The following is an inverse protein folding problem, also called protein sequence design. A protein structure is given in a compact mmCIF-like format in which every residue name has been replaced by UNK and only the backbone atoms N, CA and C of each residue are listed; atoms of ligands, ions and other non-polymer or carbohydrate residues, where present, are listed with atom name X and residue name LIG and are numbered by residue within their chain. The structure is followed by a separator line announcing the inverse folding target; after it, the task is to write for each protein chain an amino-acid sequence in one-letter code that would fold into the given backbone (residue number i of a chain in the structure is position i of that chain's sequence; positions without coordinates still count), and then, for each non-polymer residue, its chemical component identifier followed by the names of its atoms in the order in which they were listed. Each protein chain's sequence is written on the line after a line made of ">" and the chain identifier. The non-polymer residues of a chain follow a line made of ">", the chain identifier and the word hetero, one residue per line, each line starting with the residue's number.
data_IF_844713339710
#
_entry.id   IF_844713339710
#
_cell.length_a   1.000
_cell.length_b   1.000
_cell.length_c   1.000
_cell.angle_alpha   90.00
_cell.angle_beta   90.00
_cell.angle_gamma   90.00
#
_symmetry.space_group_name_H-M   'P 1'
#
loop_
_entity.id
_entity.type
_entity.pdbx_description
1 polymer ?
#
# COMPACT_ATOMS: atom_id res chain seq x y z
N UNK A 1 -14.51 -10.69 -43.82
CA UNK A 1 -14.38 -11.76 -43.24
C UNK A 1 -13.51 -11.67 -41.95
N UNK A 2 -13.41 -10.49 -41.31
CA UNK A 2 -12.22 -10.24 -40.25
C UNK A 2 -13.12 -9.77 -38.91
N UNK A 3 -14.10 -9.57 -38.59
CA UNK A 3 -14.38 -9.30 -37.17
C UNK A 3 -14.83 -10.75 -36.02
N UNK A 4 -15.15 -12.15 -36.81
CA UNK A 4 -15.02 -13.28 -36.08
C UNK A 4 -13.28 -13.66 -35.61
N UNK A 5 -12.87 -13.00 -35.84
CA UNK A 5 -11.19 -13.34 -35.12
C UNK A 5 -11.02 -12.48 -33.86
N UNK A 6 -11.47 -11.25 -33.73
CA UNK A 6 -11.62 -10.41 -32.70
C UNK A 6 -11.87 -10.81 -31.77
N UNK A 7 -13.27 -11.22 -32.05
CA UNK A 7 -14.60 -11.81 -30.71
C UNK A 7 -13.85 -13.17 -30.29
N UNK A 8 -13.47 -13.80 -30.93
CA UNK A 8 -12.59 -15.16 -30.34
C UNK A 8 -11.71 -15.30 -29.09
N UNK A 9 -10.68 -14.32 -29.96
CA UNK A 9 -9.72 -13.62 -28.66
C UNK A 9 -9.69 -13.02 -27.86
N UNK A 10 -11.05 -12.39 -27.77
CA UNK A 10 -11.54 -11.52 -26.78
C UNK A 10 -12.18 -12.44 -25.47
N UNK A 11 -12.79 -13.44 -26.12
CA UNK A 11 -13.27 -14.64 -25.53
C UNK A 11 -12.09 -15.42 -24.75
N UNK A 12 -11.17 -15.78 -25.34
CA UNK A 12 -9.78 -16.39 -24.86
C UNK A 12 -9.25 -15.04 -23.58
N UNK A 13 -9.51 -14.13 -23.86
CA UNK A 13 -8.60 -13.12 -23.37
C UNK A 13 -9.22 -13.36 -21.66
N UNK A 14 -10.83 -13.18 -22.30
CA UNK A 14 -11.40 -13.17 -20.56
C UNK A 14 -11.55 -14.54 -20.13
N UNK A 15 -11.28 -15.70 -20.80
CA UNK A 15 -11.72 -16.52 -20.10
C UNK A 15 -10.23 -16.98 -19.14
N UNK A 16 -9.16 -16.17 -19.60
CA UNK A 16 -7.66 -16.55 -19.10
C UNK A 16 -7.80 -15.24 -17.52
N UNK A 17 -8.70 -14.27 -17.77
CA UNK A 17 -8.57 -13.40 -16.86
C UNK A 17 -9.33 -13.71 -15.61
N UNK A 18 -10.61 -14.48 -16.27
CA UNK A 18 -11.72 -15.25 -15.34
C UNK A 18 -10.93 -16.54 -14.08
N UNK A 19 -10.21 -17.19 -15.09
CA UNK A 19 -9.47 -18.63 -14.41
C UNK A 19 -7.93 -18.16 -13.70
N UNK A 20 -7.30 -16.67 -13.88
CA UNK A 20 -6.74 -16.24 -13.00
C UNK A 20 -7.53 -15.49 -11.85
N UNK A 21 -8.49 -14.99 -12.02
CA UNK A 21 -9.40 -14.87 -10.64
C UNK A 21 -9.98 -15.62 -10.09
N UNK A 22 -9.94 -16.68 -10.79
CA UNK A 22 -10.71 -18.10 -9.62
C UNK A 22 -9.71 -18.76 -8.92
N UNK A 23 -8.72 -18.40 -9.80
CA UNK A 23 -7.62 -19.08 -8.77
C UNK A 23 -7.01 -18.09 -7.64
N UNK A 24 -7.23 -16.93 -7.77
CA UNK A 24 -6.96 -16.16 -6.90
C UNK A 24 -7.54 -16.15 -5.42
N UNK A 25 -9.21 -16.55 -5.98
CA UNK A 25 -9.71 -16.30 -4.76
C UNK A 25 -9.64 -17.56 -4.23
N UNK A 26 -9.16 -18.42 -4.63
CA UNK A 26 -9.11 -20.02 -3.65
C UNK A 26 -7.71 -20.30 -3.37
N UNK A 27 -6.54 -19.11 -3.35
CA UNK A 27 -5.54 -19.41 -2.25
C UNK A 27 -5.28 -18.11 -2.37
N UNK A 28 -5.28 -17.71 -0.67
CA UNK A 28 -5.28 -16.59 -0.14
C UNK A 28 -3.78 -16.09 0.02
N UNK A 29 -2.72 -16.35 -0.78
CA UNK A 29 -1.80 -16.39 -0.92
C UNK A 29 -1.34 -15.25 -2.66
N UNK A 30 -0.94 -14.00 -1.94
CA UNK A 30 -0.57 -12.97 -3.04
C UNK A 30 0.62 -13.37 -3.46
N UNK A 31 0.92 -13.64 -5.12
CA UNK A 31 1.64 -13.71 -5.93
C UNK A 31 2.72 -13.43 -5.34
N UNK A 32 3.76 -14.18 -5.99
CA UNK A 32 5.09 -13.75 -5.56
C UNK A 32 5.61 -12.35 -6.21
N UNK A 33 5.29 -12.28 -7.14
CA UNK A 33 6.07 -11.08 -7.94
C UNK A 33 5.07 -10.08 -7.64
N UNK A 34 3.74 -9.80 -7.02
CA UNK A 34 3.12 -8.71 -6.25
C UNK A 34 3.94 -8.47 -4.44
N UNK A 35 4.34 -9.54 -4.32
CA UNK A 35 4.90 -9.46 -3.08
C UNK A 35 5.94 -8.89 -3.04
N UNK A 36 7.11 -9.03 -4.05
CA UNK A 36 8.13 -8.37 -3.95
C UNK A 36 8.50 -7.07 -4.62
N UNK A 37 7.33 -7.46 -5.38
CA UNK A 37 6.86 -5.68 -5.57
C UNK A 37 6.39 -4.57 -4.57
N UNK A 38 5.27 -4.84 -3.74
CA UNK A 38 4.74 -4.29 -2.65
C UNK A 38 6.05 -4.58 -1.93
N UNK A 39 7.06 -5.13 -1.53
CA UNK A 39 8.03 -5.19 -0.22
C UNK A 39 8.81 -4.16 -0.61
N UNK A 40 9.45 -3.84 -1.90
CA UNK A 40 10.19 -2.85 -3.07
C UNK A 40 9.41 -1.69 -2.26
N UNK A 41 8.11 -1.33 -3.00
CA UNK A 41 7.55 0.06 -2.73
C UNK A 41 7.42 0.26 -1.14
N UNK A 42 7.38 -0.92 -0.17
CA UNK A 42 7.14 -0.19 1.50
C UNK A 42 9.04 0.13 1.68
N UNK A 43 9.57 -0.47 1.23
CA UNK A 43 11.47 0.39 1.42
C UNK A 43 11.63 1.42 0.58
N UNK A 44 10.44 1.65 -0.58
CA UNK A 44 11.74 2.82 -0.65
C UNK A 44 10.40 4.63 -0.21
N UNK A 45 9.16 3.43 -0.05
CA UNK A 45 8.32 4.47 0.85
C UNK A 45 8.82 5.16 2.41
N UNK A 46 9.38 3.95 2.87
CA UNK A 46 10.51 3.75 4.24
C UNK A 46 11.36 4.56 4.24
N UNK A 47 12.38 4.76 3.29
CA UNK A 47 13.39 5.66 2.91
C UNK A 47 13.22 7.06 2.69
N UNK A 48 11.89 7.08 1.73
CA UNK A 48 11.08 8.52 1.53
C UNK A 48 10.85 9.56 3.15
N UNK A 49 10.05 8.53 3.94
CA UNK A 49 9.60 9.06 4.88
C UNK A 49 10.96 9.34 5.92
N UNK A 50 12.04 8.13 5.88
CA UNK A 50 13.42 8.68 7.07
C UNK A 50 13.64 10.50 6.23
N UNK A 51 13.88 10.20 4.80
CA UNK A 51 14.14 11.72 4.44
C UNK A 51 13.00 12.79 4.76
N UNK A 52 11.46 12.65 4.95
CA UNK A 52 11.10 14.06 4.63
C UNK A 52 11.16 14.07 6.50
N UNK A 53 11.40 13.16 7.37
CA UNK A 53 11.60 13.35 8.63
C UNK A 53 12.69 14.09 9.34
N UNK A 54 13.71 13.62 8.75
CA UNK A 54 15.13 14.31 8.61
C UNK A 54 15.00 15.76 8.38
N UNK A 55 14.20 16.07 6.88
CA UNK A 55 14.09 17.71 6.36
C UNK A 55 12.52 18.63 7.15
N UNK A 56 12.19 17.49 7.30
CA UNK A 56 10.53 18.55 8.35
C UNK A 56 9.73 19.13 6.86
N UNK A 57 9.86 18.37 5.69
CA UNK A 57 8.87 18.55 4.76
C UNK A 57 8.66 17.59 4.08
N UNK A 58 7.45 17.23 3.34
CA UNK A 58 7.17 16.73 2.26
C UNK A 58 6.87 17.04 1.19
N UNK A 59 7.78 16.54 0.06
CA UNK A 59 7.55 16.69 -1.22
C UNK A 59 6.81 15.83 -2.34
N UNK A 60 5.58 16.78 -2.69
CA UNK A 60 5.20 15.51 -3.57
C UNK A 60 5.23 16.02 -5.13
N UNK A 61 6.08 14.87 -5.96
CA UNK A 61 6.26 15.03 -7.43
C UNK A 61 4.93 15.86 -8.33
N UNK A 62 4.82 16.32 -8.66
CA UNK A 62 3.98 16.53 -10.01
C UNK A 62 4.38 16.51 -11.32
N UNK A 63 3.11 17.13 -12.14
CA UNK A 63 3.43 16.75 -13.64
C UNK A 63 4.59 17.92 -14.19
N UNK A 64 5.54 18.08 -14.93
CA UNK A 64 6.01 19.09 -15.69
C UNK A 64 6.76 19.80 -14.64
N UNK A 65 7.80 19.32 -13.33
CA UNK A 65 8.32 19.96 -12.48
C UNK A 65 7.36 21.29 -11.55
N UNK A 66 5.81 20.97 -11.89
CA UNK A 66 5.45 21.69 -10.68
C UNK A 66 4.88 20.73 -9.41
N UNK A 67 5.74 20.08 -8.39
CA UNK A 67 5.83 19.48 -7.43
C UNK A 67 5.49 20.49 -6.31
N UNK A 68 4.25 19.72 -5.42
CA UNK A 68 4.25 20.52 -4.07
C UNK A 68 5.07 20.06 -2.78
N UNK A 69 5.78 21.02 -2.30
CA UNK A 69 6.55 21.33 -1.18
C UNK A 69 5.49 21.84 -0.17
N UNK A 70 5.44 21.10 0.87
CA UNK A 70 4.61 20.70 2.13
C UNK A 70 5.27 21.03 3.45
N UNK A 71 5.64 22.00 4.23
CA UNK A 71 5.91 21.83 5.59
C UNK A 71 5.14 22.30 6.54
N UNK A 72 6.15 22.83 7.48
CA UNK A 72 4.95 23.17 9.14
C UNK A 72 4.59 21.60 9.24
N UNK A 73 3.21 22.22 9.74
CA UNK A 73 2.10 21.24 10.56
C UNK A 73 1.72 20.06 9.70
N UNK A 74 1.54 21.25 8.51
CA UNK A 74 0.77 20.03 7.52
C UNK A 74 1.28 18.46 6.81
N UNK A 75 3.05 19.35 6.80
CA UNK A 75 4.20 18.19 6.72
C UNK A 75 3.64 17.01 7.63
N UNK A 76 3.91 17.63 9.32
CA UNK A 76 3.98 16.74 10.34
C UNK A 76 2.63 15.58 9.79
N UNK A 77 1.72 16.07 9.82
CA UNK A 77 0.50 15.13 9.74
C UNK A 77 0.31 14.00 8.40
N UNK A 78 1.08 14.94 7.52
CA UNK A 78 1.48 13.68 6.13
C UNK A 78 2.52 12.58 6.51
N UNK A 79 3.30 13.36 6.95
CA UNK A 79 4.68 12.25 7.84
C UNK A 79 3.67 11.28 8.46
N UNK A 80 3.23 11.61 9.48
CA UNK A 80 2.25 10.39 10.44
C UNK A 80 1.50 9.58 9.08
N UNK A 81 0.63 10.14 7.93
CA UNK A 81 -0.17 9.22 7.44
C UNK A 81 0.61 8.52 6.59
N UNK A 82 1.72 9.05 6.40
CA UNK A 82 2.95 7.81 5.56
C UNK A 82 3.68 6.96 6.29
N UNK A 83 3.74 7.20 7.75
CA UNK A 83 4.11 6.55 8.26
C UNK A 83 3.13 5.23 8.74
N UNK A 84 1.68 5.64 8.97
CA UNK A 84 0.59 4.62 8.66
C UNK A 84 0.04 3.78 7.53
N UNK A 85 0.13 4.07 6.45
CA UNK A 85 -0.03 3.34 5.48
C UNK A 85 1.28 2.38 5.12
N UNK A 86 2.79 3.05 5.62
CA UNK A 86 3.41 1.99 5.09
C UNK A 86 3.14 0.42 6.46
N UNK A 87 3.02 0.77 7.48
CA UNK A 87 2.53 -0.10 8.74
C UNK A 87 1.32 -1.07 8.02
N UNK A 88 0.32 -0.45 7.40
CA UNK A 88 -0.48 -0.94 7.04
C UNK A 88 -0.23 -2.00 5.85
N UNK A 89 0.96 -1.41 4.75
CA UNK A 89 1.17 -2.57 3.86
C UNK A 89 2.32 -3.32 4.06
N UNK A 90 2.82 -2.89 5.43
CA UNK A 90 3.79 -4.09 6.02
C UNK A 90 3.18 -5.15 6.89
N UNK A 91 1.81 -4.81 7.47
CA UNK A 91 1.07 -5.86 8.28
C UNK A 91 0.58 -6.67 6.95
N UNK A 92 -0.09 -6.01 5.63
CA UNK A 92 -0.57 -6.80 4.65
C UNK A 92 0.54 -7.99 4.22
N UNK A 93 1.77 -7.85 3.76
CA UNK A 93 2.41 -8.53 3.21
C UNK A 93 2.81 -9.19 4.22
N UNK A 94 3.51 -8.92 5.69
CA UNK A 94 3.55 -10.42 6.74
C UNK A 94 2.37 -10.82 6.45
N UNK A 95 0.94 -10.60 6.40
CA UNK A 95 -0.51 -11.77 6.62
C UNK A 95 -0.14 -12.71 5.30
N UNK A 96 0.23 -12.26 4.22
CA UNK A 96 0.31 -12.95 3.27
C UNK A 96 2.15 -13.55 2.67
N UNK A 97 3.09 -13.42 3.68
CA UNK A 97 3.89 -14.39 3.54
C UNK A 97 4.44 -15.52 4.17
N UNK A 98 3.41 -15.75 4.58
CA UNK A 98 4.09 -17.37 5.15
C UNK A 98 2.30 -18.46 6.61
N UNK A 99 1.76 -18.70 5.00
CA UNK A 99 0.61 -19.24 5.88
C UNK A 99 1.08 -20.70 5.81
N UNK A 100 2.30 -21.16 5.74
CA UNK A 100 2.67 -22.26 6.13
C UNK A 100 2.61 -22.73 7.48
N UNK A 101 2.19 -23.95 8.05
CA UNK A 101 1.88 -23.95 9.52
C UNK A 101 2.47 -23.70 10.30
N UNK A 102 1.93 -22.75 11.52
CA UNK A 102 2.42 -22.17 12.86
C UNK A 102 3.16 -21.05 12.46
N UNK A 103 2.81 -19.83 12.74
CA UNK A 103 2.90 -18.79 13.74
C UNK A 103 1.88 -17.64 13.91
N UNK A 104 0.96 -17.77 14.81
CA UNK A 104 -0.26 -17.32 15.78
C UNK A 104 0.78 -15.59 16.04
N UNK A 105 1.79 -15.79 16.20
CA UNK A 105 2.64 -14.39 16.52
C UNK A 105 3.01 -13.60 15.44
N UNK A 106 3.01 -14.19 14.39
CA UNK A 106 2.84 -13.18 13.15
C UNK A 106 2.12 -12.96 12.34
N UNK A 107 0.31 -13.28 13.06
CA UNK A 107 -1.05 -12.81 12.77
C UNK A 107 -1.48 -11.90 13.85
N UNK A 108 -0.54 -11.98 14.66
CA UNK A 108 -0.81 -10.88 15.79
C UNK A 108 0.36 -9.48 16.16
N UNK A 109 1.40 -9.89 15.11
CA UNK A 109 1.97 -8.79 14.41
C UNK A 109 1.59 -7.93 13.56
N UNK A 110 0.42 -8.47 12.70
CA UNK A 110 0.11 -7.67 11.65
C UNK A 110 -0.92 -7.16 12.04
N UNK A 111 -1.67 -7.77 12.70
CA UNK A 111 -3.32 -7.35 13.37
C UNK A 111 -2.45 -5.99 14.15
N UNK A 112 -1.68 -6.28 15.00
CA UNK A 112 -1.57 -4.56 15.83
C UNK A 112 -0.93 -4.07 14.86
N UNK A 113 0.33 -4.46 13.56
CA UNK A 113 0.32 -3.13 13.15
C UNK A 113 -0.68 -2.42 12.61
N UNK A 114 -2.16 -2.94 12.42
CA UNK A 114 -3.12 -2.41 11.22
C UNK A 114 -3.50 -1.85 12.39
N UNK A 115 -3.59 -2.17 13.61
CA UNK A 115 -4.50 -1.11 14.75
C UNK A 115 -3.41 0.06 14.74
N UNK A 116 -2.41 0.07 15.11
CA UNK A 116 -1.30 1.26 15.17
C UNK A 116 -1.56 1.99 13.79
N UNK A 117 -1.56 1.21 12.85
CA UNK A 117 -1.54 2.14 11.54
C UNK A 117 -3.11 2.99 11.88
N UNK A 118 -4.17 2.54 11.55
CA UNK A 118 -5.61 3.19 12.18
C UNK A 118 -4.94 4.30 13.50
N UNK A 119 -4.86 4.12 14.52
CA UNK A 119 -4.87 4.96 15.61
C UNK A 119 -3.57 6.04 15.14
N UNK A 120 -2.85 5.94 14.67
CA UNK A 120 -1.98 6.96 13.92
C UNK A 120 -2.49 7.58 13.01
N UNK A 121 -3.27 7.26 12.30
CA UNK A 121 -4.04 8.14 10.96
C UNK A 121 -5.50 9.10 12.08
N UNK A 122 -5.90 8.06 12.44
CA UNK A 122 -6.83 8.83 13.57
C UNK A 122 -6.44 10.27 14.40
N UNK A 123 -5.35 10.21 15.12
CA UNK A 123 -4.44 11.05 15.57
C UNK A 123 -3.94 12.18 14.89
N UNK A 124 -3.71 11.62 12.98
CA UNK A 124 -3.20 12.56 12.17
C UNK A 124 -4.45 13.21 12.00
N UNK A 125 -5.62 12.97 11.48
CA UNK A 125 -6.43 13.58 11.29
C UNK A 125 -7.50 14.22 12.41
N UNK A 126 -6.98 14.03 13.62
CA UNK A 126 -7.84 14.80 14.69
C UNK A 126 -6.62 16.32 14.71
N UNK A 127 -5.43 15.97 14.88
CA UNK A 127 -4.47 17.32 14.64
C UNK A 127 -5.22 18.20 13.49
N UNK A 128 -5.28 17.97 12.00
CA UNK A 128 -5.42 18.40 11.39
C UNK A 128 -6.70 19.10 11.69
N UNK A 129 -7.89 18.51 12.04
CA UNK A 129 -9.29 19.03 12.32
C UNK A 129 -9.29 20.10 13.39
N UNK A 130 -8.41 20.07 14.54
CA UNK A 130 -8.27 21.05 15.48
C UNK A 130 -7.52 22.26 15.47
N UNK A 131 -6.11 21.72 14.87
CA UNK A 131 -4.88 22.91 14.48
C UNK A 131 -5.12 23.99 13.52
N UNK A 132 -6.35 23.46 12.61
CA UNK A 132 -6.71 24.11 11.14
C UNK A 132 -7.84 24.99 11.17
N UNK A 133 -8.89 24.52 12.52
CA UNK A 133 -10.08 25.25 13.04
C UNK A 133 -9.70 26.82 13.98
#
# INVERSE_FOLDING_TARGET
>A
MSVFNYKIILLKFREIIDEKQKNWNNRNIMPKFDRQLSGIIVIGLSIYLIISIANGKIYIPGKHNNGLLITGIAARVCISALFSLILADLANLINHYNKSDSKILIFYISKSLSYLSFFLFFISLFIYLFMYR
#
